data_IF_054544681955
#
_entry.id   IF_054544681955
#
_cell.length_a   1.000
_cell.length_b   1.000
_cell.length_c   1.000
_cell.angle_alpha   90.00
_cell.angle_beta   90.00
_cell.angle_gamma   90.00
#
_symmetry.space_group_name_H-M   'P 1'
#
loop_
_entity.id
_entity.type
_entity.pdbx_description
1 polymer ?
#
# COMPACT_ATOMS: atom_id res chain seq x y z
N UNK A 1 -30.81 -47.49 -44.52
CA UNK A 1 -29.04 -47.32 -44.46
C UNK A 1 -28.43 -46.38 -44.26
N UNK A 2 -27.39 -46.76 -42.94
CA UNK A 2 -26.45 -45.13 -43.09
C UNK A 2 -27.03 -43.59 -42.74
N UNK A 3 -27.13 -42.95 -41.76
CA UNK A 3 -26.19 -42.51 -40.80
C UNK A 3 -25.51 -41.05 -41.27
N UNK A 4 -25.58 -39.53 -40.93
CA UNK A 4 -24.77 -38.95 -40.43
C UNK A 4 -23.92 -38.29 -41.30
N UNK A 5 -23.80 -36.96 -41.03
CA UNK A 5 -23.14 -35.97 -39.89
C UNK A 5 -22.96 -34.78 -40.35
N UNK A 6 -22.64 -33.59 -39.34
CA UNK A 6 -22.67 -32.18 -39.45
C UNK A 6 -21.24 -31.80 -39.70
N UNK A 7 -20.97 -30.89 -39.75
CA UNK A 7 -20.47 -29.40 -39.25
C UNK A 7 -21.04 -28.04 -39.43
N UNK A 8 -20.42 -27.46 -38.83
CA UNK A 8 -20.19 -26.04 -38.76
C UNK A 8 -19.35 -26.05 -37.84
N UNK A 9 -18.53 -24.91 -38.71
CA UNK A 9 -16.94 -24.58 -38.04
C UNK A 9 -16.72 -23.14 -38.66
N UNK A 10 -16.54 -22.39 -37.76
CA UNK A 10 -16.31 -21.37 -37.92
C UNK A 10 -16.05 -20.25 -36.48
N UNK A 11 -15.49 -20.75 -35.48
CA UNK A 11 -14.82 -19.88 -34.30
C UNK A 11 -13.93 -18.75 -34.63
N UNK A 12 -14.16 -17.43 -35.11
CA UNK A 12 -13.85 -16.67 -35.24
C UNK A 12 -12.73 -15.81 -34.15
N UNK A 13 -12.99 -16.35 -32.89
CA UNK A 13 -12.57 -16.29 -31.71
C UNK A 13 -11.23 -17.23 -31.13
N UNK A 14 -10.48 -16.97 -31.00
CA UNK A 14 -8.97 -18.00 -30.52
C UNK A 14 -9.86 -17.53 -28.79
N UNK A 15 -9.62 -19.24 -28.21
CA UNK A 15 -9.88 -18.73 -26.82
C UNK A 15 -8.68 -18.20 -26.11
N UNK A 16 -9.02 -17.55 -25.21
CA UNK A 16 -7.73 -17.02 -24.57
C UNK A 16 -7.02 -17.84 -23.53
N UNK A 17 -5.74 -17.89 -23.55
CA UNK A 17 -4.96 -19.02 -22.80
C UNK A 17 -5.36 -19.38 -21.77
N UNK A 18 -4.90 -20.63 -21.17
CA UNK A 18 -5.15 -21.08 -19.78
C UNK A 18 -5.64 -20.40 -18.86
N UNK A 19 -6.82 -21.38 -18.10
CA UNK A 19 -7.42 -20.96 -16.95
C UNK A 19 -6.33 -19.99 -16.06
N UNK A 20 -6.36 -18.90 -14.86
CA UNK A 20 -5.78 -18.73 -14.02
C UNK A 20 -5.58 -19.60 -12.92
N UNK A 21 -4.85 -20.30 -11.76
CA UNK A 21 -5.33 -21.13 -10.85
C UNK A 21 -6.64 -20.34 -10.30
N UNK A 22 -7.68 -21.46 -9.85
CA UNK A 22 -8.73 -21.40 -8.99
C UNK A 22 -8.59 -20.86 -7.99
N UNK A 23 -8.93 -18.91 -7.69
CA UNK A 23 -9.18 -18.53 -6.71
C UNK A 23 -10.46 -19.11 -5.11
N UNK A 24 -10.60 -20.26 -5.79
CA UNK A 24 -11.34 -21.09 -4.31
C UNK A 24 -10.75 -20.80 -3.13
N UNK A 25 -10.87 -20.90 -1.88
CA UNK A 25 -10.50 -20.73 -1.07
C UNK A 25 -9.37 -19.71 -1.13
N UNK A 26 -9.50 -18.57 -1.73
CA UNK A 26 -8.49 -16.98 -1.74
C UNK A 26 -8.80 -16.24 -0.63
N UNK A 27 -7.71 -15.60 -0.24
CA UNK A 27 -7.88 -14.55 0.92
C UNK A 27 -8.10 -13.19 0.32
N UNK A 28 -9.32 -12.79 0.45
CA UNK A 28 -9.84 -10.88 -0.10
C UNK A 28 -8.99 -9.65 0.86
N UNK A 29 -7.98 -9.08 -0.15
CA UNK A 29 -7.75 -7.78 0.25
C UNK A 29 -8.46 -6.52 -0.60
N UNK A 30 -8.84 -5.89 0.33
CA UNK A 30 -9.25 -4.49 0.01
C UNK A 30 -8.13 -3.54 -0.03
N UNK A 31 -7.87 -2.51 -1.08
CA UNK A 31 -6.79 -1.52 -0.93
C UNK A 31 -7.03 -0.21 -1.33
N UNK A 32 -6.66 0.72 -0.82
CA UNK A 32 -6.84 2.35 -1.12
C UNK A 32 -5.40 2.98 -0.75
N UNK A 33 -5.20 3.87 -1.49
CA UNK A 33 -4.37 4.46 -1.50
C UNK A 33 -5.17 6.37 -1.11
N UNK A 34 -4.43 6.91 0.23
CA UNK A 34 -4.94 8.02 -0.12
C UNK A 34 -3.58 9.61 -0.09
N UNK A 35 -3.86 10.48 -1.12
CA UNK A 35 -2.72 11.57 -0.87
C UNK A 35 -3.17 12.79 -0.68
N UNK A 36 -2.68 13.80 0.24
CA UNK A 36 -3.20 15.21 0.53
C UNK A 36 -2.27 16.20 -0.64
N UNK A 37 -2.70 16.27 -2.20
CA UNK A 37 -2.09 16.36 -3.09
C UNK A 37 -1.67 15.96 -3.84
N UNK A 38 -1.17 16.21 -5.02
CA UNK A 38 -0.34 15.37 -6.16
C UNK A 38 0.84 16.12 -6.63
N UNK A 39 2.11 15.86 -5.78
CA UNK A 39 2.40 14.76 -4.75
C UNK A 39 1.97 15.60 -3.83
N UNK A 40 1.88 14.51 -2.61
CA UNK A 40 1.72 15.11 -0.90
C UNK A 40 1.87 14.24 0.18
N UNK A 41 1.68 14.47 1.44
CA UNK A 41 1.46 13.74 2.40
C UNK A 41 0.10 12.11 2.01
N UNK A 42 1.16 11.40 1.83
CA UNK A 42 0.21 10.01 1.64
C UNK A 42 0.28 8.80 2.72
N UNK A 43 -0.88 8.46 2.51
CA UNK A 43 -0.90 6.85 3.11
C UNK A 43 -1.26 5.62 2.58
N UNK A 44 -1.62 4.23 2.90
CA UNK A 44 -2.50 3.55 2.53
C UNK A 44 -3.03 2.78 3.86
N UNK A 45 -4.09 2.30 3.13
CA UNK A 45 -4.72 1.10 3.56
C UNK A 45 -5.21 -0.44 3.07
N UNK A 46 -5.47 -1.33 3.87
CA UNK A 46 -5.33 -2.49 3.53
C UNK A 46 -6.16 -3.07 4.42
N UNK A 47 -7.18 -3.97 4.11
CA UNK A 47 -8.33 -4.65 4.90
C UNK A 47 -8.20 -6.23 4.33
N UNK A 48 -8.05 -7.26 5.12
CA UNK A 48 -7.72 -8.89 4.65
C UNK A 48 -9.20 -9.36 5.20
N UNK A 49 -9.56 -10.75 4.33
CA UNK A 49 -10.30 -11.30 4.89
C UNK A 49 -10.32 -12.40 4.43
N UNK A 50 -10.62 -14.04 5.58
CA UNK A 50 -10.38 -15.44 5.20
C UNK A 50 -11.35 -15.66 4.22
N UNK A 51 -11.24 -17.17 3.73
CA UNK A 51 -11.98 -17.22 2.78
C UNK A 51 -13.47 -17.27 2.97
N UNK A 52 -13.49 -17.57 4.17
CA UNK A 52 -14.68 -17.66 4.46
C UNK A 52 -15.74 -15.99 4.76
N UNK A 53 -14.95 -14.94 4.62
CA UNK A 53 -15.08 -13.67 4.30
C UNK A 53 -14.96 -13.14 6.20
N UNK A 54 -14.46 -13.97 6.71
CA UNK A 54 -14.10 -13.21 8.22
C UNK A 54 -12.81 -12.58 8.21
N UNK A 55 -13.30 -10.95 9.16
CA UNK A 55 -11.76 -10.31 8.98
C UNK A 55 -10.57 -10.89 9.52
N UNK A 56 -9.63 -10.78 9.06
CA UNK A 56 -8.32 -11.14 8.71
C UNK A 56 -7.49 -10.27 9.74
N UNK A 57 -7.10 -9.16 9.19
CA UNK A 57 -6.55 -8.17 9.87
C UNK A 57 -6.27 -6.79 8.86
N UNK A 58 -6.06 -5.54 9.40
CA UNK A 58 -5.99 -4.43 8.71
C UNK A 58 -4.53 -4.00 8.83
N UNK A 59 -3.65 -3.11 7.86
CA UNK A 59 -2.78 -2.73 7.54
C UNK A 59 -3.25 -1.25 7.15
N UNK A 60 -2.52 -0.18 8.01
CA UNK A 60 -2.43 1.33 7.80
C UNK A 60 -1.36 2.10 8.08
N UNK A 61 -0.86 2.55 7.15
CA UNK A 61 0.82 3.26 7.05
C UNK A 61 0.60 4.60 6.99
N UNK A 62 1.22 5.61 7.21
CA UNK A 62 1.56 6.46 6.45
C UNK A 62 3.24 6.52 5.83
N UNK A 63 2.95 7.22 4.49
CA UNK A 63 4.07 6.95 3.38
C UNK A 63 5.01 7.92 3.00
N UNK A 64 5.09 8.99 3.57
CA UNK A 64 5.55 10.31 3.49
C UNK A 64 4.59 11.01 2.26
N UNK A 65 5.72 11.50 1.56
CA UNK A 65 4.98 12.51 -0.09
C UNK A 65 5.10 11.54 -1.08
N UNK A 66 3.83 11.59 -1.63
CA UNK A 66 3.51 10.79 -2.61
C UNK A 66 2.74 11.16 -3.54
N UNK A 67 2.04 10.58 -4.86
CA UNK A 67 1.03 10.69 -5.82
C UNK A 67 0.10 9.63 -5.19
N UNK A 68 -0.85 10.16 -5.50
CA UNK A 68 -2.29 9.22 -5.19
C UNK A 68 -2.14 7.99 -5.90
N UNK A 69 -1.53 7.51 -7.13
CA UNK A 69 -1.02 6.36 -8.10
C UNK A 69 -0.55 5.68 -7.43
N UNK A 70 0.73 6.28 -6.72
CA UNK A 70 2.19 6.06 -5.94
C UNK A 70 1.29 5.02 -4.80
N UNK A 71 0.59 5.80 -3.67
CA UNK A 71 -0.37 5.39 -2.51
C UNK A 71 -1.09 3.89 -2.86
N UNK A 72 -1.69 3.92 -3.81
CA UNK A 72 -2.36 3.05 -4.38
C UNK A 72 -1.72 1.57 -4.59
N UNK A 73 -0.41 1.97 -5.36
CA UNK A 73 0.70 0.79 -5.31
C UNK A 73 1.49 0.64 -4.11
N UNK A 74 1.74 0.91 -3.39
CA UNK A 74 2.05 1.05 -1.69
C UNK A 74 1.23 0.02 -0.75
N UNK A 75 -0.31 0.46 -1.10
CA UNK A 75 -1.48 -0.38 -0.50
C UNK A 75 -1.18 -2.21 -0.94
N UNK A 76 -1.31 -2.10 -2.59
CA UNK A 76 -1.04 -3.28 -3.36
C UNK A 76 0.23 -4.02 -2.57
N UNK A 77 1.11 -3.58 -2.72
CA UNK A 77 2.70 -3.85 -2.42
C UNK A 77 2.58 -4.45 -0.84
N UNK A 78 2.15 -3.58 0.50
CA UNK A 78 1.94 -3.97 1.58
C UNK A 78 0.37 -5.68 1.46
N UNK A 79 -0.47 -5.43 1.33
CA UNK A 79 -1.02 -6.60 1.14
C UNK A 79 -0.33 -7.52 0.45
N UNK A 80 0.74 -7.94 -0.74
CA UNK A 80 1.58 -8.94 -0.84
C UNK A 80 2.45 -9.02 -0.31
N UNK A 81 3.30 -8.75 0.72
CA UNK A 81 3.99 -8.91 1.08
C UNK A 81 3.42 -9.59 2.89
N UNK A 82 2.30 -9.04 2.96
CA UNK A 82 1.66 -9.13 4.16
C UNK A 82 1.12 -10.88 3.77
N UNK A 83 0.61 -11.00 2.55
CA UNK A 83 0.18 -12.34 2.08
C UNK A 83 1.71 -13.56 2.24
N UNK A 84 2.52 -12.94 1.01
CA UNK A 84 4.04 -14.23 1.43
C UNK A 84 4.27 -14.03 2.56
N UNK A 85 4.90 -13.23 3.56
CA UNK A 85 5.11 -13.04 4.51
C UNK A 85 4.17 -13.80 6.08
N UNK A 86 2.53 -14.22 5.34
CA UNK A 86 1.68 -15.42 6.39
C UNK A 86 1.76 -16.59 5.61
N UNK A 87 2.30 -16.72 4.78
CA UNK A 87 2.07 -18.12 4.16
C UNK A 87 0.43 -18.12 2.98
N UNK A 88 0.32 -17.42 2.87
CA UNK A 88 -1.27 -16.90 2.31
C UNK A 88 -1.09 -17.41 0.59
N UNK A 89 -1.13 -18.06 0.33
CA UNK A 89 -1.23 -19.14 -1.25
C UNK A 89 -1.76 -18.39 -2.54
N UNK A 90 -3.63 -17.66 -1.65
CA UNK A 90 -4.30 -17.36 -2.95
C UNK A 90 -4.70 -15.90 -2.30
N UNK A 91 -4.65 -15.02 -2.91
CA UNK A 91 -4.77 -13.87 -2.59
C UNK A 91 -5.78 -13.22 -4.03
N UNK A 92 -7.01 -12.31 -3.44
CA UNK A 92 -7.73 -12.06 -4.34
C UNK A 92 -7.98 -10.16 -3.65
N UNK A 93 -7.23 -9.10 -4.56
CA UNK A 93 -7.09 -7.98 -4.44
C UNK A 93 -8.66 -7.58 -4.89
N UNK A 94 -8.85 -6.09 -4.46
CA UNK A 94 -10.23 -5.29 -4.63
C UNK A 94 -10.03 -4.02 -4.39
N UNK A 95 -9.62 -3.21 -5.27
CA UNK A 95 -9.64 -1.44 -5.98
C UNK A 95 -10.30 -0.87 -6.59
N UNK A 96 -10.87 0.50 -6.13
CA UNK A 96 -11.62 1.12 -6.82
C UNK A 96 -10.83 1.94 -8.24
N UNK A 97 -9.60 1.90 -7.98
CA UNK A 97 -8.70 2.00 -9.01
C UNK A 97 -8.23 1.46 -10.15
N UNK A 98 -9.11 2.01 -11.49
CA UNK A 98 -9.03 0.85 -12.37
C UNK A 98 -7.79 1.30 -12.71
N UNK A 99 -7.10 2.09 -12.60
CA UNK A 99 -5.08 2.32 -13.47
C UNK A 99 -4.35 1.34 -12.88
N UNK A 100 -4.16 0.87 -11.67
CA UNK A 100 -3.70 0.05 -11.08
C UNK A 100 -3.98 -1.34 -11.68
N UNK A 101 -4.99 -1.75 -11.12
CA UNK A 101 -6.01 -2.97 -11.93
C UNK A 101 -6.04 -3.05 -13.13
N UNK A 102 -5.71 -2.61 -14.25
CA UNK A 102 -5.67 -2.28 -15.63
C UNK A 102 -4.18 -2.64 -16.03
N UNK A 103 -3.17 -1.85 -15.06
CA UNK A 103 -1.53 -2.02 -15.67
C UNK A 103 -1.07 -3.36 -14.59
N UNK A 104 -2.22 -3.91 -13.36
CA UNK A 104 -1.31 -5.20 -13.18
C UNK A 104 -1.91 -6.13 -13.88
N UNK A 105 -3.16 -5.97 -14.51
CA UNK A 105 -3.65 -7.11 -15.96
C UNK A 105 -2.75 -7.11 -17.39
N UNK A 106 -1.62 -6.28 -17.37
CA UNK A 106 -1.02 -5.92 -18.45
C UNK A 106 -1.91 -5.20 -19.95
N UNK A 107 -3.26 -4.50 -19.71
CA UNK A 107 -4.22 -4.24 -20.02
C UNK A 107 -3.71 -2.51 -20.60
N UNK A 108 -2.69 -2.30 -19.36
CA UNK A 108 -2.55 -0.57 -20.01
C UNK A 108 -0.70 -0.26 -19.51
N UNK A 109 -0.47 -0.05 -20.21
CA UNK A 109 1.34 0.25 -19.59
C UNK A 109 1.62 1.35 -18.52
N UNK A 110 2.61 0.89 -17.94
CA UNK A 110 2.90 2.13 -16.59
C UNK A 110 4.02 3.41 -17.56
N UNK A 111 3.68 4.53 -17.65
CA UNK A 111 3.89 5.25 -18.08
C UNK A 111 4.89 6.18 -17.10
N UNK A 112 4.55 6.56 -15.96
CA UNK A 112 5.04 7.38 -14.90
C UNK A 112 6.24 6.67 -14.49
N UNK A 113 7.26 7.22 -14.59
CA UNK A 113 8.85 6.94 -14.17
C UNK A 113 8.62 6.34 -12.43
N UNK A 114 8.00 7.20 -11.90
CA UNK A 114 7.78 6.33 -10.24
C UNK A 114 6.95 5.56 -9.73
N UNK A 115 6.02 5.04 -10.88
CA UNK A 115 5.14 3.99 -11.01
C UNK A 115 5.75 2.92 -11.20
N UNK A 116 6.58 2.97 -11.97
CA UNK A 116 7.25 1.83 -12.65
C UNK A 116 8.09 0.50 -11.69
N UNK A 117 9.00 1.17 -10.93
CA UNK A 117 9.54 0.42 -9.90
C UNK A 117 8.73 -0.46 -8.88
N UNK A 118 7.37 0.46 -8.74
CA UNK A 118 6.48 -0.21 -7.97
C UNK A 118 5.43 -1.15 -8.25
N UNK A 119 5.18 -1.31 -9.81
CA UNK A 119 4.51 -2.33 -10.44
C UNK A 119 5.29 -3.10 -10.84
N UNK A 120 6.39 -3.06 -11.21
CA UNK A 120 7.61 -4.40 -11.30
C UNK A 120 7.66 -4.68 -9.68
N UNK A 121 7.68 -4.16 -8.71
CA UNK A 121 7.82 -5.26 -7.29
C UNK A 121 6.53 -5.88 -7.31
N UNK A 122 5.44 -4.90 -7.53
CA UNK A 122 3.62 -5.81 -7.09
C UNK A 122 3.84 -7.22 -8.14
N UNK A 123 4.49 -7.12 -9.14
CA UNK A 123 4.48 -8.03 -10.26
C UNK A 123 5.10 -9.13 -10.01
N UNK A 124 6.38 -8.73 -9.48
CA UNK A 124 7.31 -10.35 -9.06
C UNK A 124 6.54 -10.93 -7.63
N UNK A 125 6.31 -9.70 -6.79
CA UNK A 125 5.73 -10.44 -5.77
C UNK A 125 4.43 -11.06 -6.04
N UNK A 126 3.18 -10.72 -6.61
CA UNK A 126 2.10 -11.87 -7.53
C UNK A 126 2.40 -13.03 -7.99
N UNK A 127 3.87 -12.72 -8.81
CA UNK A 127 4.43 -14.25 -9.73
C UNK A 127 4.67 -15.27 -8.41
N UNK A 128 4.66 -15.05 -6.93
CA UNK A 128 5.35 -16.17 -5.73
C UNK A 128 4.37 -16.48 -5.47
N UNK A 129 2.92 -15.90 -5.60
CA UNK A 129 1.57 -16.83 -5.30
C UNK A 129 1.57 -17.67 -6.24
N UNK A 130 0.63 -18.80 -5.36
CA UNK A 130 -0.06 -20.13 -6.04
C UNK A 130 -1.16 -19.43 -7.26
N UNK A 131 -1.60 -18.43 -6.35
CA UNK A 131 -2.82 -17.94 -7.01
C UNK A 131 -2.74 -16.01 -6.71
N UNK A 132 -3.11 -15.61 -8.08
CA UNK A 132 -3.23 -14.03 -7.64
C UNK A 132 -4.50 -13.55 -8.49
N UNK A 133 -5.30 -13.02 -7.96
CA UNK A 133 -5.90 -11.92 -8.77
C UNK A 133 -6.34 -10.64 -8.42
N UNK A 134 -6.45 -9.60 -9.32
CA UNK A 134 -6.89 -8.38 -9.21
C UNK A 134 -8.48 -7.81 -9.86
N UNK A 135 -8.88 -7.15 -9.75
CA UNK A 135 -10.61 -6.91 -9.78
C UNK A 135 -10.97 -5.28 -9.26
N UNK A 136 -11.20 -4.95 -10.06
CA UNK A 136 -11.99 -3.40 -10.04
C UNK A 136 -12.98 -3.47 -9.10
N UNK A 137 -13.41 -3.15 -7.86
CA UNK A 137 -14.73 -2.33 -7.48
C UNK A 137 -15.03 -1.57 -7.08
N UNK A 138 -16.54 -0.86 -7.43
CA UNK A 138 -16.96 0.21 -6.94
C UNK A 138 -16.56 0.85 -5.26
N UNK A 139 -16.37 2.13 -5.45
CA UNK A 139 -15.95 2.89 -4.08
C UNK A 139 -16.66 2.48 -2.75
N UNK A 140 -18.11 2.07 -3.39
CA UNK A 140 -18.63 1.96 -2.02
C UNK A 140 -18.54 0.60 -1.56
N UNK A 141 -17.61 -0.15 -2.26
CA UNK A 141 -17.50 -1.84 -1.66
C UNK A 141 -15.75 -1.52 -1.07
N UNK A 142 -15.43 -0.38 -1.44
CA UNK A 142 -14.30 -0.54 -0.72
C UNK A 142 -14.11 0.30 0.32
N UNK A 143 -14.91 0.73 1.04
CA UNK A 143 -14.98 2.04 2.06
C UNK A 143 -14.41 1.84 3.21
N UNK A 144 -14.11 0.76 3.63
CA UNK A 144 -12.99 0.05 4.85
C UNK A 144 -11.92 0.37 4.15
N UNK A 145 -11.29 0.15 3.14
CA UNK A 145 -9.51 0.29 3.14
C UNK A 145 -9.49 2.16 2.44
N UNK A 146 -10.49 2.50 1.79
CA UNK A 146 -10.35 3.86 2.11
C UNK A 146 -10.33 4.94 3.39
N UNK A 147 -11.83 4.52 4.47
CA UNK A 147 -11.28 4.72 5.78
C UNK A 147 -10.76 4.58 6.54
N UNK A 148 -9.63 3.82 6.05
CA UNK A 148 -8.30 3.08 6.99
C UNK A 148 -7.33 4.19 6.23
N UNK A 149 -7.14 4.52 4.74
CA UNK A 149 -5.99 5.34 4.45
C UNK A 149 -6.25 6.75 4.78
N UNK A 150 -7.60 7.23 4.99
CA UNK A 150 -7.84 8.34 5.38
C UNK A 150 -7.24 8.81 6.38
N UNK A 151 -7.66 7.62 7.47
CA UNK A 151 -7.74 7.89 8.92
C UNK A 151 -6.59 7.94 9.28
N UNK A 152 -5.48 7.18 9.02
CA UNK A 152 -3.84 7.08 9.00
C UNK A 152 -3.98 8.31 8.50
N UNK A 153 -3.85 8.90 7.40
CA UNK A 153 -3.59 10.28 6.72
C UNK A 153 -3.94 11.59 7.75
N UNK A 154 -4.73 11.78 8.52
CA UNK A 154 -5.31 12.29 8.99
C UNK A 154 -4.91 12.75 10.64
N UNK A 155 -4.53 11.18 11.01
CA UNK A 155 -4.02 11.18 12.42
C UNK A 155 -2.32 11.74 12.66
N UNK A 156 -1.96 10.95 11.23
CA UNK A 156 -0.39 12.06 10.83
C UNK A 156 -0.23 13.55 11.32
N UNK A 157 -1.41 14.01 11.09
CA UNK A 157 -1.55 15.39 11.37
C UNK A 157 -1.59 15.95 9.98
N UNK A 158 -2.81 16.18 9.73
CA UNK A 158 -3.70 17.05 8.73
C UNK A 158 -3.25 18.64 8.78
N UNK A 159 -2.24 18.99 8.46
CA UNK A 159 -1.77 20.27 8.22
C UNK A 159 -2.68 20.83 6.91
N UNK A 160 -3.74 21.07 7.53
CA UNK A 160 -4.43 22.26 6.67
C UNK A 160 -3.43 23.38 5.45
N UNK A 161 -3.49 23.29 4.57
CA UNK A 161 -2.96 24.27 4.14
C UNK A 161 -3.53 25.59 4.52
N UNK A 162 -2.82 26.44 5.04
CA UNK A 162 -3.07 27.50 5.52
C UNK A 162 -3.43 28.61 4.63
N UNK A 163 -4.75 28.57 4.14
CA UNK A 163 -5.18 30.25 3.55
C UNK A 163 -6.13 30.83 4.36
N UNK A 164 -5.91 32.33 4.83
CA UNK A 164 -7.06 32.97 5.39
C UNK A 164 -7.65 32.88 6.73
N UNK A 165 -7.03 34.16 7.71
CA UNK A 165 -8.05 34.90 8.83
C UNK A 165 -8.70 34.02 9.59
N UNK A 166 -8.32 34.42 11.18
CA UNK A 166 -9.38 34.90 11.87
C UNK A 166 -9.08 34.19 13.36
N UNK A 167 -9.26 35.09 14.71
CA UNK A 167 -8.64 34.74 15.82
C UNK A 167 -9.07 34.22 16.70
N UNK A 168 -8.66 33.47 17.55
CA UNK A 168 -8.50 33.03 19.37
C UNK A 168 -10.10 32.49 19.22
N UNK A 169 -9.44 30.96 20.37
CA UNK A 169 -9.85 31.09 21.75
C UNK A 169 -8.72 29.82 22.35
N UNK A 170 -7.97 30.30 23.60
CA UNK A 170 -7.54 29.78 24.28
C UNK A 170 -8.46 29.00 25.50
N UNK A 171 -8.39 27.63 25.80
CA UNK A 171 -8.35 27.12 26.94
C UNK A 171 -7.93 25.77 27.33
N UNK A 172 -7.44 25.19 28.65
CA UNK A 172 -7.01 23.88 29.05
C UNK A 172 -6.48 23.02 28.57
N UNK A 173 -5.21 22.76 28.55
CA UNK A 173 -4.45 21.54 28.95
C UNK A 173 -3.35 21.55 29.93
N UNK A 174 -3.89 20.62 30.72
CA UNK A 174 -3.36 19.98 31.89
C UNK A 174 -2.06 19.74 31.80
N UNK A 175 -0.86 19.93 32.96
CA UNK A 175 0.29 19.85 32.80
C UNK A 175 0.81 18.62 32.48
N UNK A 176 1.30 17.91 31.58
CA UNK A 176 2.46 16.92 31.48
C UNK A 176 3.70 17.37 31.77
N UNK A 177 4.26 16.66 32.93
CA UNK A 177 5.87 16.86 32.86
C UNK A 177 7.16 16.99 31.85
N UNK A 178 8.05 17.53 31.84
CA UNK A 178 8.55 17.35 30.73
C UNK A 178 9.56 16.71 30.72
N UNK A 179 9.28 15.72 29.44
CA UNK A 179 10.41 14.68 29.25
C UNK A 179 11.86 15.25 28.56
N UNK A 180 12.83 14.89 29.36
CA UNK A 180 14.05 15.05 29.23
C UNK A 180 14.38 16.09 27.56
N UNK A 181 14.96 16.80 28.19
CA UNK A 181 15.75 17.85 26.61
C UNK A 181 17.01 17.15 26.33
N UNK A 182 16.70 16.80 24.70
CA UNK A 182 18.27 16.50 23.98
C UNK A 182 19.10 17.34 23.95
N UNK A 183 19.63 17.99 24.60
CA UNK A 183 20.19 18.87 24.71
C UNK A 183 22.22 19.35 23.73
N UNK A 184 22.69 17.99 23.53
CA UNK A 184 23.54 17.67 22.56
C UNK A 184 23.25 16.81 21.33
N UNK A 185 24.26 17.05 20.57
CA UNK A 185 24.17 15.67 19.40
C UNK A 185 25.01 14.94 20.01
N UNK A 186 24.26 13.53 19.61
CA UNK A 186 24.88 12.18 19.84
C UNK A 186 24.95 11.52 18.47
N UNK A 187 26.19 10.80 19.02
CA UNK A 187 26.29 9.41 17.73
C UNK A 187 26.16 8.50 18.23
N UNK A 188 25.04 7.98 16.92
CA UNK A 188 24.44 6.50 17.31
C UNK A 188 24.85 5.40 15.90
N UNK A 189 24.79 4.66 16.57
CA UNK A 189 25.23 3.57 15.54
C UNK A 189 23.79 3.22 14.72
N UNK A 190 23.84 2.66 13.32
CA UNK A 190 22.35 2.07 12.47
C UNK A 190 23.20 1.42 11.22
N UNK A 191 22.27 0.48 11.55
CA UNK A 191 22.26 -0.35 10.09
C UNK A 191 21.79 -0.05 9.19
N UNK A 192 21.91 0.22 8.16
CA UNK A 192 21.17 0.29 6.20
C UNK A 192 21.15 -1.26 5.80
N UNK A 193 19.73 -1.52 6.02
CA UNK A 193 18.77 -2.50 5.81
C UNK A 193 17.71 -2.79 4.36
N UNK A 194 17.68 -2.89 3.06
CA UNK A 194 16.55 -2.76 2.56
C UNK A 194 16.02 -1.79 2.27
N UNK A 195 17.04 -0.43 2.08
CA UNK A 195 16.67 0.79 1.80
C UNK A 195 16.24 1.60 2.91
N UNK A 196 16.25 0.85 4.55
CA UNK A 196 16.00 1.64 5.45
C UNK A 196 17.06 1.85 6.34
N UNK A 197 17.22 2.88 6.99
CA UNK A 197 18.22 3.36 8.18
C UNK A 197 17.74 3.02 9.83
N UNK A 198 18.35 1.81 10.47
CA UNK A 198 17.49 0.88 11.30
C UNK A 198 18.67 1.20 12.31
N UNK A 199 17.83 2.49 13.14
CA UNK A 199 18.96 2.40 14.71
C UNK A 199 19.36 1.62 15.26
N UNK A 200 20.89 1.67 16.47
CA UNK A 200 20.82 0.34 17.09
C UNK A 200 20.35 0.42 18.51
N UNK A 201 20.20 1.88 18.57
CA UNK A 201 19.50 1.96 19.98
C UNK A 201 18.33 3.17 19.90
N UNK A 202 17.24 3.36 20.87
CA UNK A 202 16.31 4.73 20.62
C UNK A 202 16.42 5.87 20.51
N UNK A 203 16.00 7.03 19.76
CA UNK A 203 16.52 7.67 19.38
C UNK A 203 15.69 8.79 20.48
N UNK A 204 14.91 8.17 21.00
CA UNK A 204 14.40 8.83 22.04
C UNK A 204 13.57 10.39 21.60
N UNK A 205 13.35 10.53 20.25
CA UNK A 205 12.59 10.94 19.27
C UNK A 205 11.25 10.99 19.62
N UNK A 206 10.43 12.33 19.83
CA UNK A 206 8.93 12.81 19.76
C UNK A 206 8.56 12.45 18.05
N UNK A 207 6.94 11.27 18.20
CA UNK A 207 6.51 11.48 16.75
C UNK A 207 6.79 12.83 16.10
N UNK A 208 7.08 13.06 14.65
CA UNK A 208 6.90 14.33 14.32
C UNK A 208 7.88 15.68 14.47
N UNK A 209 9.12 14.94 15.18
CA UNK A 209 10.20 16.14 15.25
C UNK A 209 11.32 15.93 14.54
N UNK A 210 11.37 16.92 13.61
CA UNK A 210 12.41 17.59 12.54
C UNK A 210 13.70 17.41 13.10
N UNK A 211 14.70 16.26 12.42
CA UNK A 211 16.24 15.74 13.09
C UNK A 211 16.69 16.20 11.55
N UNK A 212 18.10 17.22 11.78
CA UNK A 212 19.38 17.21 11.08
C UNK A 212 20.09 15.49 11.13
N UNK A 213 20.04 14.97 11.02
CA UNK A 213 21.22 13.73 10.86
C UNK A 213 22.26 13.22 10.12
N UNK A 214 23.32 13.41 10.29
CA UNK A 214 25.04 13.23 9.45
C UNK A 214 25.33 11.52 9.83
N UNK A 215 25.44 11.29 8.58
CA UNK A 215 25.93 9.71 7.80
C UNK A 215 27.14 9.89 7.44
N UNK A 216 27.54 9.03 8.59
CA UNK A 216 29.24 8.55 7.99
C UNK A 216 29.29 7.05 8.20
N UNK A 217 29.96 6.88 6.53
CA UNK A 217 30.36 4.89 6.44
C UNK A 217 31.10 4.74 6.95
N UNK A 218 31.16 3.92 8.47
CA UNK A 218 32.18 3.33 9.28
C UNK A 218 32.77 2.33 8.15
N UNK A 219 34.31 2.18 8.41
CA UNK A 219 35.02 0.84 7.53
C UNK A 219 34.60 0.27 8.07
N UNK A 220 34.54 -1.13 6.85
CA UNK A 220 34.52 -2.82 7.09
C UNK A 220 35.49 -2.88 7.70
N UNK A 221 35.41 -3.46 9.18
CA UNK A 221 36.47 -4.36 9.84
C UNK A 221 36.15 -5.87 8.52
#
# INVERSE_FOLDING_TARGET
>A
MIKHTHKASGRLFAEPASPPGRLDGAYTANIDGAARGNPGPASYGVVLRRPDGSPLESLGKYIGRHTNNAAEYFALIAALDYAIANGIKRLRVQSDSQLIVNQMKGTYKVKHPDLRPLHERAKKQAATLEAFGIQYVPREQNRAADTLANAVLDNTGGVKPAYGSGPANRAAIGRIEPRASLSAPRKIRACFRDGVLIPAEPLGIGENEELEITIERLPRR
#
